data_IF_848522649083
#
_entry.id   IF_848522649083
#
_cell.length_a   1.000
_cell.length_b   1.000
_cell.length_c   1.000
_cell.angle_alpha   90.00
_cell.angle_beta   90.00
_cell.angle_gamma   90.00
#
_symmetry.space_group_name_H-M   'P 1'
#
loop_
_entity.id
_entity.type
_entity.pdbx_description
1 polymer ?
#
# COMPACT_ATOMS: atom_id res chain seq x y z
N UNK A 1 21.30 12.94 2.84
CA UNK A 1 20.89 13.34 4.43
C UNK A 1 20.48 14.62 4.70
N UNK A 2 19.01 14.96 4.39
CA UNK A 2 18.25 15.95 4.30
C UNK A 2 16.82 15.46 4.54
N UNK A 3 16.26 15.00 5.43
CA UNK A 3 15.00 14.70 5.31
C UNK A 3 14.54 15.01 6.64
N UNK A 4 14.88 16.02 7.57
CA UNK A 4 14.95 16.68 8.92
C UNK A 4 14.22 17.62 9.60
N UNK A 5 13.96 18.43 8.21
CA UNK A 5 13.54 19.95 8.23
C UNK A 5 12.08 20.22 8.35
N UNK A 6 11.48 19.26 8.44
CA UNK A 6 9.83 19.57 7.78
C UNK A 6 9.32 19.27 8.90
N UNK A 7 9.58 18.83 10.40
CA UNK A 7 8.75 18.57 11.49
C UNK A 7 8.01 19.61 12.65
N UNK A 8 8.51 21.12 11.50
CA UNK A 8 7.89 22.52 12.27
C UNK A 8 6.22 22.21 10.94
N UNK A 9 6.22 22.23 10.05
CA UNK A 9 4.84 21.80 9.03
C UNK A 9 3.81 20.83 9.78
N UNK A 10 2.64 21.22 10.35
CA UNK A 10 1.72 20.49 10.66
C UNK A 10 1.09 19.76 9.15
N UNK A 11 0.81 18.42 9.59
CA UNK A 11 0.94 17.44 8.75
C UNK A 11 -0.16 18.41 7.50
N UNK A 12 -1.32 18.99 8.70
CA UNK A 12 -2.28 19.47 7.63
C UNK A 12 -1.97 20.31 6.22
N UNK A 13 -1.37 21.34 7.04
CA UNK A 13 -0.79 21.96 6.22
C UNK A 13 0.11 21.32 4.85
N UNK A 14 1.00 20.50 5.03
CA UNK A 14 1.43 19.41 4.59
C UNK A 14 0.79 19.09 3.28
N UNK A 15 -0.24 17.95 3.76
CA UNK A 15 -1.29 17.90 2.61
C UNK A 15 -2.06 18.71 1.59
N UNK A 16 -2.25 20.05 2.71
CA UNK A 16 -2.85 21.18 1.62
C UNK A 16 -1.97 21.75 0.56
N UNK A 17 -0.55 21.72 0.86
CA UNK A 17 0.75 21.90 -0.29
C UNK A 17 1.07 21.18 -0.79
N UNK A 18 1.06 19.88 -0.94
CA UNK A 18 0.97 18.45 -2.11
C UNK A 18 -0.62 18.85 -3.04
N UNK A 19 -1.73 18.97 -2.06
CA UNK A 19 -2.70 19.04 -2.93
C UNK A 19 -2.97 20.42 -3.74
N UNK A 20 -2.51 20.97 -3.64
CA UNK A 20 -1.90 22.37 -4.28
C UNK A 20 -1.26 22.41 -5.12
N UNK A 21 -0.09 21.65 -4.77
CA UNK A 21 0.77 21.83 -5.90
C UNK A 21 0.42 20.37 -7.12
N UNK A 22 -0.33 19.43 -6.69
CA UNK A 22 -0.79 18.26 -8.10
C UNK A 22 -1.87 18.89 -9.02
N UNK A 23 -2.86 20.04 -8.54
CA UNK A 23 -3.83 20.78 -9.03
C UNK A 23 -2.86 22.41 -10.00
N UNK A 24 -2.31 22.70 -9.54
CA UNK A 24 -1.53 23.81 -10.09
C UNK A 24 -0.28 23.47 -10.31
N UNK A 25 -0.01 21.89 -10.96
CA UNK A 25 1.30 21.78 -11.68
C UNK A 25 1.84 22.66 -12.91
N UNK A 26 3.45 22.51 -12.80
CA UNK A 26 3.89 23.38 -13.80
C UNK A 26 5.77 22.28 -14.27
N UNK A 27 5.73 22.46 -15.22
CA UNK A 27 7.12 22.17 -15.55
C UNK A 27 8.52 22.55 -15.32
N UNK A 28 9.53 21.53 -14.94
CA UNK A 28 10.78 21.81 -14.40
C UNK A 28 11.00 23.27 -15.02
N UNK A 29 10.93 23.36 -15.85
CA UNK A 29 11.47 24.73 -16.45
C UNK A 29 10.99 26.24 -15.74
N UNK A 30 9.86 26.10 -15.24
CA UNK A 30 8.55 27.00 -14.83
C UNK A 30 8.59 27.24 -13.24
N UNK A 31 9.77 25.92 -12.32
CA UNK A 31 9.83 26.22 -10.90
C UNK A 31 10.92 27.06 -10.97
N UNK A 32 10.52 27.26 -9.84
CA UNK A 32 10.93 28.70 -8.93
C UNK A 32 11.84 27.54 -7.19
N UNK A 33 13.00 27.97 -7.66
CA UNK A 33 13.73 27.19 -6.46
C UNK A 33 13.21 28.14 -4.89
N UNK A 34 12.53 29.04 -4.65
CA UNK A 34 12.22 29.88 -3.72
C UNK A 34 10.88 29.09 -3.45
N UNK A 35 10.25 28.22 -4.21
CA UNK A 35 8.91 27.52 -3.42
C UNK A 35 9.25 26.50 -2.32
N UNK A 36 8.38 26.12 -1.83
CA UNK A 36 8.17 25.19 -0.68
C UNK A 36 8.82 23.60 -1.10
N UNK A 37 9.41 23.43 0.02
CA UNK A 37 10.59 22.04 -0.91
C UNK A 37 9.12 20.68 -0.90
N UNK A 38 8.41 20.91 -0.33
CA UNK A 38 6.75 20.03 0.09
C UNK A 38 6.36 20.31 -1.81
N UNK A 39 6.07 21.57 -2.16
CA UNK A 39 5.25 21.89 -3.60
C UNK A 39 6.45 21.21 -4.60
N UNK A 40 7.47 21.51 -4.68
CA UNK A 40 8.72 20.79 -5.04
C UNK A 40 9.05 19.36 -5.45
N UNK A 41 9.17 18.79 -4.16
CA UNK A 41 8.81 17.19 -4.09
C UNK A 41 7.88 16.68 -4.80
N UNK A 42 6.35 16.98 -4.57
CA UNK A 42 5.11 16.84 -5.25
C UNK A 42 5.06 17.03 -6.27
N UNK A 43 5.81 18.06 -7.37
CA UNK A 43 5.71 18.28 -8.62
C UNK A 43 6.65 17.43 -8.74
N UNK A 44 7.49 16.98 -8.43
CA UNK A 44 8.75 15.82 -8.90
C UNK A 44 8.14 14.57 -9.32
N UNK A 45 7.01 14.28 -7.98
CA UNK A 45 6.65 12.97 -7.79
C UNK A 45 5.63 12.65 -9.25
N UNK A 46 4.88 14.00 -9.28
CA UNK A 46 4.02 14.01 -10.69
C UNK A 46 4.30 13.69 -11.57
N UNK A 47 5.67 14.17 -11.74
CA UNK A 47 6.68 13.97 -13.47
C UNK A 47 6.74 12.96 -13.89
N UNK A 48 7.38 11.97 -12.35
CA UNK A 48 7.92 10.54 -12.78
C UNK A 48 5.95 9.49 -12.97
N UNK A 49 5.33 10.40 -12.58
CA UNK A 49 3.99 9.25 -12.41
C UNK A 49 3.43 9.47 -14.15
N UNK A 50 3.75 11.15 -14.32
CA UNK A 50 3.71 11.23 -15.97
C UNK A 50 4.74 10.26 -16.91
N UNK A 51 5.59 9.96 -17.11
CA UNK A 51 6.71 9.85 -17.52
C UNK A 51 6.30 7.81 -17.58
N UNK A 52 6.34 7.75 -16.08
CA UNK A 52 5.73 5.98 -15.87
C UNK A 52 4.07 5.58 -16.97
N UNK A 53 3.58 6.47 -16.80
CA UNK A 53 2.24 6.80 -17.62
C UNK A 53 2.59 6.88 -18.61
N UNK A 54 3.32 7.21 -19.80
CA UNK A 54 3.53 7.26 -21.18
C UNK A 54 4.63 6.00 -21.30
N UNK A 55 5.60 5.75 -19.86
CA UNK A 55 6.08 4.42 -20.56
C UNK A 55 5.07 2.74 -20.57
N UNK A 56 3.97 3.49 -19.37
CA UNK A 56 2.58 2.29 -19.69
C UNK A 56 1.84 2.73 -20.84
N UNK A 57 1.41 3.67 -21.78
CA UNK A 57 1.04 4.32 -22.33
C UNK A 57 1.01 2.96 -23.54
N UNK A 58 0.12 2.90 -24.57
CA UNK A 58 -0.41 1.87 -24.98
C UNK A 58 0.91 1.26 -26.35
N UNK A 59 1.79 2.42 -26.33
CA UNK A 59 2.69 1.75 -27.54
C UNK A 59 3.29 0.41 -27.18
N UNK A 60 4.02 0.09 -25.65
CA UNK A 60 4.55 -1.12 -25.25
C UNK A 60 3.56 -2.11 -24.98
N UNK A 61 2.22 -1.66 -25.17
CA UNK A 61 1.29 -3.28 -24.92
C UNK A 61 0.92 -3.01 -26.24
N UNK A 62 0.86 -2.20 -27.55
CA UNK A 62 0.53 -2.77 -28.79
C UNK A 62 0.84 -4.72 -29.10
N UNK A 63 2.06 -5.13 -28.77
CA UNK A 63 2.10 -6.37 -28.83
C UNK A 63 0.97 -7.08 -28.58
N UNK A 64 0.00 -6.73 -27.23
CA UNK A 64 -1.16 -7.54 -26.70
C UNK A 64 -2.68 -7.03 -27.85
N UNK A 65 -1.91 -6.86 -28.78
CA UNK A 65 -3.34 -6.88 -29.74
C UNK A 65 -3.92 -8.24 -29.95
N UNK A 66 -3.70 -9.55 -28.94
CA UNK A 66 -4.10 -10.80 -29.20
C UNK A 66 -5.24 -10.68 -27.82
N UNK A 67 -6.32 -10.53 -27.86
CA UNK A 67 -7.56 -10.92 -27.33
C UNK A 67 -7.21 -12.52 -27.31
N UNK A 68 -7.08 -13.00 -26.18
CA UNK A 68 -6.99 -14.69 -26.11
C UNK A 68 -8.69 -14.74 -26.43
N UNK A 69 -9.08 -15.91 -27.28
CA UNK A 69 -10.46 -16.29 -27.55
C UNK A 69 -10.89 -16.55 -26.11
N UNK A 70 -12.22 -16.64 -25.93
CA UNK A 70 -12.97 -17.43 -25.13
C UNK A 70 -12.64 -18.80 -24.70
N UNK A 71 -12.32 -19.46 -23.89
CA UNK A 71 -12.16 -20.51 -23.71
C UNK A 71 -13.03 -21.30 -24.29
N UNK A 72 -12.79 -22.28 -25.31
CA UNK A 72 -13.40 -23.24 -25.36
C UNK A 72 -14.25 -24.03 -24.35
N UNK A 73 -13.74 -24.47 -23.43
CA UNK A 73 -14.29 -25.36 -22.58
C UNK A 73 -15.00 -24.16 -21.66
N UNK A 74 -16.42 -24.30 -21.63
CA UNK A 74 -17.15 -23.20 -19.75
C UNK A 74 -17.03 -24.28 -18.99
N UNK A 75 -15.68 -24.33 -18.02
CA UNK A 75 -16.04 -24.59 -16.71
C UNK A 75 -17.32 -24.25 -15.74
N UNK A 76 -18.30 -25.05 -15.16
CA UNK A 76 -19.18 -25.11 -14.34
C UNK A 76 -18.95 -24.78 -13.09
N UNK A 77 -19.30 -23.82 -12.50
CA UNK A 77 -17.93 -23.10 -10.77
C UNK A 77 -19.41 -23.46 -10.00
N UNK A 78 -21.04 -23.98 -10.55
CA UNK A 78 -21.98 -24.04 -8.95
C UNK A 78 -22.00 -25.37 -8.49
N UNK A 79 -21.00 -26.36 -8.28
CA UNK A 79 -20.38 -27.09 -7.36
C UNK A 79 -20.04 -26.14 -6.39
N UNK A 80 -20.65 -27.17 -4.93
CA UNK A 80 -20.55 -26.46 -3.87
C UNK A 80 -19.11 -26.54 -3.10
N UNK A 81 -18.84 -25.71 -2.79
CA UNK A 81 -17.47 -25.04 -2.33
C UNK A 81 -16.85 -26.13 -1.09
N UNK A 82 -15.90 -26.42 -1.80
CA UNK A 82 -15.13 -27.77 -0.71
C UNK A 82 -14.57 -26.81 0.95
N UNK A 83 -15.50 -26.80 1.28
CA UNK A 83 -15.18 -26.25 2.81
C UNK A 83 -13.57 -26.28 3.44
N UNK A 84 -13.00 -25.12 2.76
CA UNK A 84 -10.95 -25.10 3.70
C UNK A 84 -11.21 -25.31 4.71
N UNK A 85 -10.34 -26.11 5.26
CA UNK A 85 -10.00 -26.12 6.48
C UNK A 85 -9.15 -25.12 7.23
N UNK A 86 -10.37 -25.00 8.82
CA UNK A 86 -9.83 -23.53 9.07
C UNK A 86 -7.95 -23.15 9.23
N UNK A 87 -7.47 -22.08 9.22
CA UNK A 87 -5.82 -21.76 8.78
C UNK A 87 -5.46 -22.28 10.48
N UNK A 88 -4.51 -22.96 10.52
CA UNK A 88 -3.94 -23.44 11.82
C UNK A 88 -4.06 -22.35 12.92
N UNK A 89 -4.89 -21.78 13.48
CA UNK A 89 -4.55 -20.52 14.25
C UNK A 89 -4.36 -21.39 15.57
N UNK A 90 -3.48 -21.32 16.00
CA UNK A 90 -2.63 -21.53 17.38
C UNK A 90 -3.42 -20.78 18.00
N UNK A 91 -3.66 -21.83 18.77
CA UNK A 91 -5.14 -21.26 19.68
C UNK A 91 -4.06 -21.02 21.22
N UNK A 92 -4.37 -19.46 21.75
CA UNK A 92 -3.81 -18.54 22.33
C UNK A 92 -4.03 -19.83 24.09
N UNK A 93 -3.49 -20.03 24.52
CA UNK A 93 -4.34 -20.73 25.65
C UNK A 93 -4.86 -19.28 26.64
N UNK A 94 -6.14 -19.86 26.75
CA UNK A 94 -7.39 -19.35 27.58
C UNK A 94 -6.34 -19.21 28.58
N UNK A 95 -6.24 -18.03 29.31
CA UNK A 95 -5.55 -17.44 30.54
C UNK A 95 -6.03 -17.97 32.25
N UNK A 96 -7.31 -18.78 32.12
CA UNK A 96 -7.96 -19.68 32.83
C UNK A 96 -6.80 -20.89 32.96
N UNK A 97 -6.23 -21.31 32.13
CA UNK A 97 -5.34 -22.70 31.44
C UNK A 97 -3.88 -22.10 31.99
N UNK A 98 -3.42 -20.86 31.94
CA UNK A 98 -2.11 -20.52 33.06
C UNK A 98 -2.28 -20.51 34.10
N UNK A 99 -3.40 -19.77 34.67
CA UNK A 99 -3.60 -19.98 36.58
C UNK A 99 -3.28 -21.24 36.80
N UNK A 100 -3.92 -22.11 36.67
CA UNK A 100 -4.17 -23.37 36.91
C UNK A 100 -2.66 -23.96 36.91
N UNK A 101 -1.49 -23.69 36.18
CA UNK A 101 -0.39 -24.23 36.04
C UNK A 101 0.10 -23.59 37.38
N UNK A 102 0.24 -22.56 37.25
CA UNK A 102 1.09 -21.79 38.54
C UNK A 102 0.69 -22.60 39.63
N UNK A 103 -1.03 -22.44 39.77
CA UNK A 103 -0.92 -23.09 41.30
C UNK A 103 -0.76 -24.59 41.80
N UNK A 104 -0.83 -25.46 41.10
CA UNK A 104 0.55 -26.53 40.77
C UNK A 104 1.68 -26.83 41.42
N UNK A 105 2.07 -25.73 40.89
CA UNK A 105 3.41 -25.73 40.97
C UNK A 105 3.93 -25.21 42.71
N UNK A 106 2.92 -24.28 42.87
CA UNK A 106 3.29 -23.81 44.67
C UNK A 106 2.13 -25.08 45.69
N UNK A 107 1.45 -25.64 45.18
CA UNK A 107 1.18 -26.59 45.79
C UNK A 107 1.97 -28.01 46.17
N UNK A 108 3.05 -28.27 45.58
CA UNK A 108 4.36 -29.13 45.02
C UNK A 108 5.67 -28.72 45.68
N UNK A 109 5.64 -27.49 46.74
CA UNK A 109 6.51 -26.67 46.83
C UNK A 109 6.50 -26.72 48.65
N UNK A 110 5.45 -27.08 49.41
CA UNK A 110 5.39 -27.63 50.60
C UNK A 110 5.27 -29.08 51.09
#
# INVERSE_FOLDING_TARGET
MIKELDSTISLVKELRLRSWARTHYVSAEQRKETWNPVVLDEMKIKDQEMSESEENSMDARVTSMFVPLAPAVNRRLDEAHIEASAPHIIKMHDAATRRRAYQVEDLMAE
#
